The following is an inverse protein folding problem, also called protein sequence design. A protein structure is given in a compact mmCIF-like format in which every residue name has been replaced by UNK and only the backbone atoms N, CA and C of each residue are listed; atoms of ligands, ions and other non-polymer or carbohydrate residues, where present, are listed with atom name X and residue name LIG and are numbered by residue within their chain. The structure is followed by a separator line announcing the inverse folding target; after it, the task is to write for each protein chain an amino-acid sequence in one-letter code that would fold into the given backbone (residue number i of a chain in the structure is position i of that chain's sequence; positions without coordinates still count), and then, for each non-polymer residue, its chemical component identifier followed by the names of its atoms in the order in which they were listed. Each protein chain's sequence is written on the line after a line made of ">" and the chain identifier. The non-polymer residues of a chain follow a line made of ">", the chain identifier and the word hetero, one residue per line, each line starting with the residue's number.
data_IF_682600344476
#
_entry.id   IF_682600344476
#
_cell.length_a   1.000
_cell.length_b   1.000
_cell.length_c   1.000
_cell.angle_alpha   90.00
_cell.angle_beta   90.00
_cell.angle_gamma   90.00
#
_symmetry.space_group_name_H-M   'P 1'
#
loop_
_entity.id
_entity.type
_entity.pdbx_description
1 polymer ?
#
# COMPACT_ATOMS: atom_id res chain seq x y z
N UNK A 1 7.27 -18.61 -8.42
CA UNK A 1 6.70 -17.41 -8.42
C UNK A 1 7.00 -16.66 -7.14
N UNK A 2 7.50 -15.41 -7.51
CA UNK A 2 7.44 -14.52 -6.33
C UNK A 2 5.92 -13.99 -6.02
N UNK A 3 5.29 -14.70 -4.77
CA UNK A 3 3.57 -14.13 -4.63
C UNK A 3 3.99 -12.96 -3.82
N UNK A 4 3.78 -11.38 -4.80
CA UNK A 4 3.60 -9.87 -4.39
C UNK A 4 3.01 -10.12 -3.72
N UNK A 5 2.77 -10.34 -2.37
CA UNK A 5 1.71 -10.19 -1.31
C UNK A 5 1.77 -8.44 -1.58
N UNK A 6 0.87 -8.18 -2.26
CA UNK A 6 0.20 -6.60 -2.19
C UNK A 6 -1.02 -6.96 -1.66
N UNK A 7 -1.41 -6.45 -0.38
CA UNK A 7 -2.94 -5.88 -0.08
C UNK A 7 -2.94 -4.46 0.70
N UNK A 8 -4.20 -4.06 -0.03
CA UNK A 8 -5.73 -2.89 0.36
C UNK A 8 -6.64 -3.22 0.92
N UNK A 9 -6.58 -2.31 2.00
CA UNK A 9 -7.54 -1.85 2.53
C UNK A 9 -8.26 -0.86 2.71
N UNK A 10 -9.88 -0.90 2.05
CA UNK A 10 -10.01 0.70 2.90
C UNK A 10 -10.21 0.54 4.47
N UNK A 11 -9.76 2.42 4.63
CA UNK A 11 -9.78 2.45 6.18
C UNK A 11 -11.20 3.27 5.79
N UNK A 12 -12.10 3.12 7.50
CA UNK A 12 -12.89 4.38 7.58
C UNK A 12 -14.06 4.23 6.48
N UNK A 13 -14.02 2.73 5.01
CA UNK A 13 -15.06 2.82 4.31
C UNK A 13 -15.32 4.06 3.25
N UNK A 14 -13.87 4.75 3.44
CA UNK A 14 -13.32 6.13 2.48
C UNK A 14 -12.79 5.49 1.77
N UNK A 15 -12.82 6.01 0.24
CA UNK A 15 -11.19 6.26 -0.66
C UNK A 15 -10.58 7.34 -0.20
N UNK A 16 -10.55 7.78 0.36
CA UNK A 16 -9.69 8.97 0.58
C UNK A 16 -8.37 8.27 1.56
N UNK A 17 -9.14 7.35 2.59
CA UNK A 17 -8.11 6.71 3.07
C UNK A 17 -7.39 5.23 3.26
N UNK A 18 -6.87 4.67 2.93
CA UNK A 18 -6.56 3.50 2.18
C UNK A 18 -5.06 2.50 2.68
N UNK A 19 -4.96 1.51 3.38
CA UNK A 19 -4.24 1.30 3.66
C UNK A 19 -3.13 -0.46 3.20
N UNK A 20 -2.53 0.05 2.71
CA UNK A 20 -1.37 -0.89 1.97
C UNK A 20 -0.83 -1.86 2.68
N UNK A 21 -0.64 -3.25 2.55
CA UNK A 21 0.39 -4.12 3.01
C UNK A 21 1.35 -4.76 1.82
N UNK A 22 2.75 -4.44 2.06
CA UNK A 22 3.71 -5.22 0.94
C UNK A 22 4.41 -6.37 1.79
N UNK A 23 4.73 -7.15 0.98
CA UNK A 23 5.76 -8.25 1.65
C UNK A 23 6.98 -7.53 0.81
N UNK A 24 8.52 -7.66 1.77
CA UNK A 24 9.37 -7.21 1.41
C UNK A 24 9.49 -8.61 0.34
N UNK A 25 9.88 -8.34 -1.19
CA UNK A 25 10.56 -9.28 -2.46
C UNK A 25 11.91 -10.09 -1.90
N UNK A 26 11.34 -11.40 -2.31
CA UNK A 26 13.04 -12.21 -2.09
C UNK A 26 13.74 -11.19 -2.55
N UNK A 27 15.03 -11.70 -2.66
CA UNK A 27 16.06 -11.05 -3.09
C UNK A 27 16.90 -10.11 -2.56
N UNK A 28 15.83 -9.41 -1.88
CA UNK A 28 16.27 -7.87 -0.75
C UNK A 28 16.92 -8.25 0.91
N UNK A 29 17.38 -7.27 1.37
CA UNK A 29 17.45 -7.12 2.95
C UNK A 29 16.02 -7.12 3.27
N UNK A 30 14.66 -6.74 2.58
CA UNK A 30 13.60 -6.72 3.10
C UNK A 30 12.56 -7.84 3.01
N UNK A 31 13.27 -9.43 2.48
CA UNK A 31 12.99 -10.50 2.31
C UNK A 31 12.22 -10.75 3.17
N UNK A 32 11.04 -10.85 3.58
CA UNK A 32 9.97 -11.42 4.81
C UNK A 32 9.68 -10.40 5.59
N UNK A 33 10.12 -9.59 5.37
CA UNK A 33 9.40 -8.42 6.54
C UNK A 33 8.26 -7.97 5.59
N UNK A 34 7.20 -7.62 6.21
CA UNK A 34 6.02 -6.82 6.17
C UNK A 34 5.81 -5.82 5.82
N UNK A 35 6.02 -4.65 5.50
CA UNK A 35 5.66 -3.34 5.36
C UNK A 35 3.71 -2.79 5.17
N UNK A 36 3.63 -2.24 6.17
CA UNK A 36 2.56 -1.26 6.73
C UNK A 36 2.82 0.31 5.65
N UNK A 37 1.50 0.69 4.53
CA UNK A 37 1.75 1.89 3.79
C UNK A 37 0.42 2.06 4.44
N UNK A 38 0.76 3.64 4.64
CA UNK A 38 -0.57 4.50 4.51
C UNK A 38 -1.20 5.14 3.40
N UNK A 39 -1.70 4.84 2.96
CA UNK A 39 -1.68 5.41 1.24
C UNK A 39 -3.35 6.90 1.66
N UNK A 40 -3.14 8.09 1.58
CA UNK A 40 -3.95 9.07 1.46
C UNK A 40 -4.50 9.80 0.41
N UNK A 41 -5.04 9.32 -0.02
CA UNK A 41 -5.78 10.19 -1.92
C UNK A 41 -6.51 11.64 -1.19
N UNK A 42 -5.70 12.55 -2.18
CA UNK A 42 -6.42 13.87 -2.08
C UNK A 42 -7.83 13.88 -2.45
N UNK A 43 -8.55 14.88 -2.47
CA UNK A 43 -9.77 15.30 -3.02
C UNK A 43 -9.77 15.79 -4.55
N UNK A 44 -8.27 16.35 -5.05
CA UNK A 44 -7.75 16.67 -6.06
C UNK A 44 -7.28 15.54 -7.12
N UNK A 45 -6.81 14.10 -6.36
CA UNK A 45 -6.93 12.92 -7.54
C UNK A 45 -7.66 13.01 -8.36
N UNK A 46 -7.71 12.71 -9.86
CA UNK A 46 -5.95 12.61 -10.38
C UNK A 46 -5.08 13.36 -10.30
N UNK A 47 -5.51 14.23 -10.39
CA UNK A 47 -4.46 15.66 -10.79
C UNK A 47 -3.08 15.71 -10.04
N UNK A 48 -3.25 15.29 -8.43
CA UNK A 48 -2.61 15.25 -7.32
C UNK A 48 -2.41 13.84 -6.75
N UNK A 49 -1.17 13.26 -7.02
CA UNK A 49 -0.88 11.92 -6.37
C UNK A 49 -1.30 11.33 -5.23
N UNK A 50 -1.58 10.22 -4.46
CA UNK A 50 -1.82 10.23 -2.99
C UNK A 50 -0.50 10.20 -2.29
N UNK A 51 -0.82 10.57 -0.92
CA UNK A 51 0.65 10.76 -0.17
C UNK A 51 0.65 9.51 0.46
#
# INVERSE_FOLDING_TARGET
>A
VAKCAIRVELVNDNYTELKGEIAGPPDTPYEGGNFVLEIKVPETYPFNPPK
#
